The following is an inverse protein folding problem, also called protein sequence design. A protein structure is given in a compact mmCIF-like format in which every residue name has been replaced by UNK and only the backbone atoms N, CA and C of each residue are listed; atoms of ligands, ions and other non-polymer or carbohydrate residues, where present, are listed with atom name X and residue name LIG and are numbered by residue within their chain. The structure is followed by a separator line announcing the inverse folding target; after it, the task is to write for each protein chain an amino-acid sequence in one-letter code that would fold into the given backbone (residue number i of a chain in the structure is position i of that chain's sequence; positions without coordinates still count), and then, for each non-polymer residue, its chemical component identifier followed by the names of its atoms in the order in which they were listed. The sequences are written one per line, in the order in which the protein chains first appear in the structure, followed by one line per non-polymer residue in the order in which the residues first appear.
data_IF_751263972202
#
_entry.id   IF_751263972202
#
_cell.length_a   1.000
_cell.length_b   1.000
_cell.length_c   1.000
_cell.angle_alpha   90.00
_cell.angle_beta   90.00
_cell.angle_gamma   90.00
#
_symmetry.space_group_name_H-M   'P 1'
#
loop_
_entity.id
_entity.type
_entity.pdbx_description
1 polymer ?
#
# COMPACT_ATOMS: atom_id res chain seq x y z
N UNK A 1 25.91 12.52 -39.25
CA UNK A 1 24.26 12.28 -38.76
C UNK A 1 24.81 10.54 -38.26
N UNK A 2 24.74 10.18 -36.76
CA UNK A 2 24.34 11.25 -35.93
C UNK A 2 25.48 10.61 -35.00
N UNK A 3 24.83 11.88 -33.62
CA UNK A 3 26.36 12.24 -32.67
C UNK A 3 26.53 11.04 -31.87
N UNK A 4 28.02 10.92 -31.80
CA UNK A 4 28.76 10.55 -30.63
C UNK A 4 28.65 11.33 -29.66
N UNK A 5 28.31 10.40 -28.10
CA UNK A 5 28.55 11.49 -27.39
C UNK A 5 28.60 10.35 -26.20
N UNK A 6 29.70 9.36 -25.80
CA UNK A 6 30.00 8.69 -25.15
C UNK A 6 29.93 10.34 -23.91
N UNK A 7 29.00 10.25 -22.46
CA UNK A 7 29.38 10.91 -21.44
C UNK A 7 30.62 10.18 -20.60
N UNK A 8 31.60 10.79 -21.15
CA UNK A 8 32.13 10.43 -19.73
C UNK A 8 32.00 10.89 -18.82
N UNK A 9 31.65 10.13 -17.72
CA UNK A 9 32.14 10.04 -16.34
C UNK A 9 32.94 10.38 -15.59
N UNK A 10 33.20 11.79 -16.03
CA UNK A 10 34.71 12.53 -15.06
C UNK A 10 34.37 12.45 -13.54
N UNK A 11 34.89 11.15 -13.05
CA UNK A 11 35.22 11.18 -11.65
C UNK A 11 35.69 12.26 -11.36
N UNK A 12 34.71 13.49 -10.26
CA UNK A 12 35.30 14.34 -9.64
C UNK A 12 35.97 13.96 -8.48
N UNK A 13 37.14 14.83 -8.41
CA UNK A 13 38.47 14.73 -6.86
C UNK A 13 37.60 14.87 -5.28
N UNK A 14 37.83 13.81 -4.73
CA UNK A 14 38.06 13.24 -3.57
C UNK A 14 37.61 14.00 -2.66
N UNK A 15 37.02 15.15 -2.73
CA UNK A 15 36.47 15.77 -1.82
C UNK A 15 34.54 15.41 -0.77
N UNK A 16 34.79 14.48 -0.29
CA UNK A 16 33.98 13.90 0.70
C UNK A 16 33.16 14.52 1.49
N UNK A 17 31.92 14.64 1.48
CA UNK A 17 30.62 14.62 2.64
C UNK A 17 29.47 15.22 2.40
N UNK A 18 29.91 16.60 2.08
CA UNK A 18 28.19 17.36 2.14
C UNK A 18 27.49 17.74 0.79
N UNK A 19 28.16 18.01 -0.09
CA UNK A 19 27.87 18.55 -1.61
C UNK A 19 27.34 17.42 -2.19
N UNK A 20 28.06 16.39 -1.93
CA UNK A 20 28.21 15.12 -3.37
C UNK A 20 26.85 14.26 -2.85
N UNK A 21 26.61 14.55 -1.30
CA UNK A 21 25.39 13.73 -0.78
C UNK A 21 24.31 14.22 -1.19
N UNK A 22 24.67 15.43 -1.23
CA UNK A 22 23.17 16.69 -1.29
C UNK A 22 22.55 16.35 -2.92
N UNK A 23 23.60 16.60 -3.44
CA UNK A 23 23.28 16.56 -5.32
C UNK A 23 22.83 15.34 -5.73
N UNK A 24 23.19 14.30 -4.56
CA UNK A 24 22.98 12.52 -5.18
C UNK A 24 21.59 12.30 -4.55
N UNK A 25 21.05 13.26 -3.70
CA UNK A 25 19.88 13.16 -2.66
C UNK A 25 18.87 14.13 -3.62
N UNK A 26 19.20 14.94 -4.20
CA UNK A 26 18.31 16.00 -4.49
C UNK A 26 18.21 15.35 -6.27
N UNK A 27 18.91 14.59 -6.93
CA UNK A 27 19.10 13.95 -7.93
C UNK A 27 17.78 12.59 -8.28
N UNK A 28 17.97 11.71 -7.10
CA UNK A 28 17.27 10.94 -6.55
C UNK A 28 15.72 11.48 -6.44
N UNK A 29 15.35 12.13 -5.56
CA UNK A 29 13.95 12.68 -5.49
C UNK A 29 13.46 13.22 -6.49
N UNK A 30 14.20 13.97 -8.15
CA UNK A 30 13.67 14.00 -9.08
C UNK A 30 13.11 13.20 -9.87
N UNK A 31 14.08 12.17 -9.95
CA UNK A 31 13.70 11.27 -10.55
C UNK A 31 12.64 9.95 -10.03
N UNK A 32 12.26 9.68 -8.62
CA UNK A 32 11.63 8.86 -8.24
C UNK A 32 9.93 8.40 -9.20
N UNK A 33 9.54 9.67 -9.67
CA UNK A 33 8.26 9.77 -11.07
C UNK A 33 8.24 9.45 -11.97
N UNK A 34 9.83 10.27 -12.31
CA UNK A 34 10.07 9.83 -13.99
C UNK A 34 10.83 8.93 -14.38
N UNK A 35 11.74 8.52 -13.66
CA UNK A 35 12.61 7.56 -14.18
C UNK A 35 13.43 6.61 -12.75
N UNK A 36 11.92 5.81 -12.63
CA UNK A 36 12.54 4.70 -10.97
C UNK A 36 14.45 4.11 -11.35
N UNK A 37 14.37 3.63 -12.17
CA UNK A 37 15.68 2.78 -12.48
C UNK A 37 16.94 3.56 -12.30
N UNK A 38 17.04 4.93 -12.69
CA UNK A 38 17.68 6.08 -12.30
C UNK A 38 17.65 6.53 -11.20
N UNK A 39 16.40 7.19 -10.30
CA UNK A 39 15.84 7.07 -8.92
C UNK A 39 17.18 5.92 -8.24
N UNK A 40 16.81 5.01 -8.26
CA UNK A 40 17.36 3.95 -8.00
C UNK A 40 19.19 3.49 -8.01
N UNK A 41 19.70 4.20 -9.02
CA UNK A 41 21.22 4.06 -8.83
C UNK A 41 21.83 5.26 -8.30
N UNK A 42 20.76 6.38 -8.30
CA UNK A 42 21.30 7.86 -7.09
C UNK A 42 21.09 6.83 -5.44
N UNK A 43 20.12 6.06 -5.56
CA UNK A 43 20.12 6.15 -4.37
C UNK A 43 20.98 4.90 -3.62
N UNK A 44 21.84 4.26 -4.50
CA UNK A 44 22.71 3.02 -4.87
C UNK A 44 23.87 3.75 -4.12
N UNK A 45 24.21 4.67 -5.19
CA UNK A 45 25.42 5.72 -4.96
C UNK A 45 25.14 6.23 -3.32
N UNK A 46 24.35 6.95 -3.17
CA UNK A 46 24.29 7.32 -1.77
C UNK A 46 24.67 6.11 -0.26
N UNK A 47 23.94 5.52 -0.60
CA UNK A 47 24.13 3.98 0.79
C UNK A 47 26.08 3.42 0.27
N UNK A 48 26.33 3.50 -0.42
CA UNK A 48 27.81 3.38 -0.85
C UNK A 48 29.15 4.33 -0.03
N UNK A 49 28.25 5.55 -0.11
CA UNK A 49 28.72 6.96 0.81
C UNK A 49 29.24 6.62 2.13
N UNK A 50 28.04 6.23 2.83
CA UNK A 50 27.61 6.20 4.24
C UNK A 50 28.57 5.24 4.47
N UNK A 51 30.13 5.25 4.89
CA UNK A 51 30.43 4.26 6.14
C UNK A 51 29.30 4.65 7.59
N UNK A 52 28.75 3.90 7.87
CA UNK A 52 27.93 3.28 8.66
C UNK A 52 28.76 2.27 9.59
N UNK A 53 29.57 2.96 10.78
CA UNK A 53 29.95 1.20 11.47
C UNK A 53 28.88 0.91 12.64
N UNK A 54 28.36 0.02 12.17
CA UNK A 54 27.48 -0.90 12.80
C UNK A 54 26.03 0.24 12.36
N UNK A 55 25.23 -1.19 11.27
CA UNK A 55 23.63 -1.17 11.12
C UNK A 55 22.98 -1.06 12.86
N UNK A 56 23.33 -1.59 13.76
CA UNK A 56 22.80 -1.62 14.97
C UNK A 56 22.42 0.14 15.74
N UNK A 57 23.68 1.02 15.35
CA UNK A 57 23.68 2.13 15.77
C UNK A 57 22.67 2.98 15.12
N UNK A 58 22.89 3.16 13.62
CA UNK A 58 21.72 3.31 13.02
C UNK A 58 20.08 3.68 13.22
N UNK A 59 19.71 2.34 13.40
CA UNK A 59 18.56 2.04 14.25
C UNK A 59 17.93 3.35 15.36
N UNK A 60 18.82 3.69 15.92
CA UNK A 60 18.29 4.48 17.25
C UNK A 60 17.98 5.81 17.56
N UNK A 61 18.70 6.20 15.86
CA UNK A 61 18.75 7.37 14.95
C UNK A 61 17.37 7.71 14.12
N UNK A 62 16.92 7.17 13.94
CA UNK A 62 15.56 7.74 12.47
C UNK A 62 14.26 7.64 13.98
N UNK A 63 13.58 8.76 13.43
CA UNK A 63 12.62 9.48 13.85
C UNK A 63 11.58 8.42 13.88
N UNK A 64 10.85 7.94 15.12
CA UNK A 64 9.59 7.47 14.83
C UNK A 64 8.34 7.40 13.73
N UNK A 65 8.34 6.73 13.02
CA UNK A 65 7.41 7.13 11.90
C UNK A 65 7.64 6.85 10.29
N UNK A 66 9.28 6.67 10.06
CA UNK A 66 9.38 6.23 8.86
C UNK A 66 9.31 4.52 8.83
N UNK A 67 8.35 4.24 8.19
CA UNK A 67 7.90 3.08 7.85
C UNK A 67 9.44 2.81 7.08
N UNK A 68 10.25 1.58 8.15
CA UNK A 68 11.50 0.76 7.80
C UNK A 68 10.93 0.04 6.67
N UNK A 69 11.39 0.83 5.58
CA UNK A 69 11.11 -0.05 3.93
C UNK A 69 11.75 -1.86 3.85
N UNK A 70 12.73 -2.06 5.13
CA UNK A 70 13.19 -3.50 5.14
C UNK A 70 12.49 -4.28 6.66
N UNK A 71 11.66 -3.62 7.72
CA UNK A 71 11.19 -4.23 8.56
C UNK A 71 10.06 -5.01 8.86
N UNK A 72 10.36 -6.13 8.01
CA UNK A 72 9.19 -7.37 8.24
C UNK A 72 9.17 -7.50 9.78
N UNK A 73 8.12 -6.99 10.89
CA UNK A 73 7.84 -6.50 12.22
C UNK A 73 7.27 -8.39 12.37
N UNK A 74 7.98 -8.49 13.55
CA UNK A 74 8.54 -9.81 13.62
C UNK A 74 7.24 -10.85 13.33
N UNK A 75 6.97 -11.71 12.24
CA UNK A 75 6.12 -12.41 11.93
C UNK A 75 4.67 -11.87 10.94
N UNK A 76 5.24 -10.43 10.72
CA UNK A 76 4.43 -10.28 9.37
C UNK A 76 4.47 -10.35 8.23
N UNK A 77 3.53 -9.99 7.02
CA UNK A 77 3.63 -10.24 5.83
C UNK A 77 4.63 -9.27 5.12
N UNK A 78 5.58 -9.64 4.30
CA UNK A 78 6.14 -8.86 3.42
C UNK A 78 5.49 -7.60 2.85
N UNK A 79 5.69 -6.64 1.98
CA UNK A 79 5.11 -5.57 1.71
C UNK A 79 5.13 -6.10 0.19
N UNK A 80 5.78 -6.73 -0.32
CA UNK A 80 5.00 -7.57 -2.21
C UNK A 80 4.02 -8.51 -1.38
N UNK A 81 3.53 -9.59 -0.44
CA UNK A 81 2.50 -10.22 -0.24
C UNK A 81 1.70 -9.23 0.58
N UNK A 82 1.53 -7.99 0.92
CA UNK A 82 0.18 -7.32 1.21
C UNK A 82 -0.32 -6.99 0.20
N UNK A 83 0.57 -6.20 -0.96
CA UNK A 83 0.07 -5.62 -2.43
C UNK A 83 -0.70 -6.69 -3.00
N UNK A 84 -0.22 -8.03 -3.22
CA UNK A 84 -0.60 -9.11 -3.74
C UNK A 84 -2.09 -9.65 -3.29
N UNK A 85 -2.20 -9.37 -2.07
CA UNK A 85 -3.17 -9.62 -1.26
C UNK A 85 -4.22 -8.82 -1.45
N UNK A 86 -3.69 -7.56 -1.46
CA UNK A 86 -4.76 -6.26 -1.42
C UNK A 86 -5.08 -6.31 -2.98
N UNK A 87 -4.45 -6.30 -4.00
CA UNK A 87 -4.73 -6.30 -5.61
C UNK A 87 -5.92 -7.65 -5.61
N UNK A 88 -5.24 -8.78 -5.30
CA UNK A 88 -6.63 -10.01 -5.23
C UNK A 88 -7.92 -9.74 -4.53
N UNK A 89 -8.02 -8.63 -3.48
CA UNK A 89 -9.08 -8.32 -2.55
C UNK A 89 -9.99 -7.55 -3.55
N UNK A 90 -9.33 -6.59 -4.12
CA UNK A 90 -9.45 -5.78 -4.74
C UNK A 90 -10.36 -6.13 -6.34
N UNK A 91 -9.88 -6.91 -6.89
CA UNK A 91 -9.88 -7.87 -7.99
C UNK A 91 -11.38 -8.74 -7.95
N UNK A 92 -11.67 -9.17 -6.88
CA UNK A 92 -12.38 -10.06 -6.68
C UNK A 92 -13.64 -9.93 -5.48
N UNK A 93 -14.02 -8.71 -5.49
CA UNK A 93 -14.75 -7.96 -4.41
C UNK A 93 -16.12 -8.43 -4.25
N UNK A 94 -16.57 -8.51 -5.96
CA UNK A 94 -17.90 -8.81 -6.03
C UNK A 94 -18.86 -10.30 -5.71
N UNK A 95 -17.16 -11.39 -5.70
CA UNK A 95 -17.29 -12.73 -5.69
C UNK A 95 -17.20 -13.33 -3.95
N UNK A 96 -17.43 -14.49 -3.76
CA UNK A 96 -16.29 -15.15 -2.48
C UNK A 96 -14.90 -14.97 -2.48
N UNK A 97 -14.37 -14.72 -1.33
CA UNK A 97 -13.44 -14.53 -1.30
C UNK A 97 -12.54 -15.65 0.08
N UNK A 98 -12.12 -16.71 0.18
CA UNK A 98 -12.08 -17.67 0.90
C UNK A 98 -10.14 -17.16 1.53
N UNK A 99 -9.95 -17.17 2.26
CA UNK A 99 -8.91 -16.96 3.22
C UNK A 99 -7.66 -17.81 2.80
N UNK A 100 -8.38 -19.05 2.65
CA UNK A 100 -6.94 -20.30 1.99
C UNK A 100 -6.58 -19.62 0.43
N UNK A 101 -7.51 -18.91 -0.39
CA UNK A 101 -6.86 -18.15 -1.58
C UNK A 101 -6.07 -17.01 -1.49
N UNK A 102 -6.47 -16.51 -0.18
CA UNK A 102 -5.89 -15.03 0.21
C UNK A 102 -4.03 -15.53 0.65
N UNK A 103 -3.88 -16.86 1.37
CA UNK A 103 -2.81 -17.43 1.88
C UNK A 103 -2.03 -18.08 1.09
N UNK A 104 -2.91 -18.52 -0.14
CA UNK A 104 -1.66 -19.11 -1.68
C UNK A 104 -1.28 -17.30 -2.05
N UNK A 105 -2.01 -16.61 -2.07
CA UNK A 105 -1.48 -15.29 -2.89
C UNK A 105 -0.75 -14.98 -2.46
N UNK A 106 -0.58 -15.12 -0.93
CA UNK A 106 0.61 -14.35 0.05
C UNK A 106 1.78 -15.68 -0.02
N UNK A 107 1.84 -16.66 -0.92
CA UNK A 107 3.01 -18.09 -0.17
C UNK A 107 2.95 -18.35 0.85
N UNK A 108 1.96 -18.73 1.82
CA UNK A 108 1.73 -19.03 2.94
C UNK A 108 0.64 -19.93 3.46
N UNK A 109 0.67 -20.81 4.40
CA UNK A 109 -0.53 -21.55 5.09
C UNK A 109 -1.54 -20.93 5.33
N UNK A 110 -2.82 -21.21 5.78
CA UNK A 110 -3.87 -20.18 5.86
C UNK A 110 -3.69 -20.10 7.33
N UNK A 111 -3.03 -20.69 8.45
CA UNK A 111 -2.94 -20.37 9.48
C UNK A 111 -1.97 -19.59 10.07
N UNK A 112 -0.45 -19.34 9.25
CA UNK A 112 0.48 -18.24 9.22
C UNK A 112 0.25 -17.17 8.48
N UNK A 113 -0.83 -17.07 7.34
CA UNK A 113 -1.12 -16.10 6.89
C UNK A 113 -2.19 -15.34 7.74
N UNK A 114 -3.22 -15.75 8.04
CA UNK A 114 -4.05 -15.47 9.33
C UNK A 114 -3.39 -14.59 10.43
N UNK A 115 -1.96 -15.22 10.88
CA UNK A 115 -1.71 -14.33 12.10
C UNK A 115 -1.04 -13.19 11.35
N UNK A 116 0.01 -13.28 10.43
CA UNK A 116 0.70 -12.38 9.70
C UNK A 116 0.18 -10.87 9.17
N UNK A 117 -1.04 -11.53 8.19
CA UNK A 117 -1.89 -10.72 7.93
C UNK A 117 -2.74 -9.89 8.96
N UNK A 118 -2.03 -9.80 9.83
CA UNK A 118 -3.42 -8.67 10.97
C UNK A 118 -1.84 -8.52 12.07
N UNK A 119 -1.17 -9.31 12.14
CA UNK A 119 0.06 -8.30 12.55
C UNK A 119 0.43 -7.20 11.80
N UNK A 120 0.24 -7.60 10.28
CA UNK A 120 0.28 -6.24 9.31
C UNK A 120 -0.44 -5.38 9.06
N UNK A 121 -1.82 -5.67 9.40
CA UNK A 121 -2.87 -4.89 9.07
C UNK A 121 -3.55 -4.33 10.44
N UNK A 122 -3.48 -4.86 11.55
CA UNK A 122 -3.98 -4.75 12.38
C UNK A 122 -5.61 -5.40 12.85
N UNK A 123 -5.98 -6.22 11.84
CA UNK A 123 -7.55 -6.75 11.42
C UNK A 123 -7.16 -7.83 10.93
N UNK A 124 -8.07 -9.16 11.22
CA UNK A 124 -8.24 -10.41 10.58
C UNK A 124 -8.75 -10.10 9.14
N UNK A 125 -8.16 -10.69 8.07
CA UNK A 125 -8.47 -11.02 6.42
C UNK A 125 -9.71 -10.92 6.73
N UNK A 126 -10.92 -11.52 7.30
CA UNK A 126 -12.54 -11.02 7.13
C UNK A 126 -12.59 -10.15 7.44
N UNK A 127 -11.93 -9.21 8.15
CA UNK A 127 -12.61 -7.77 8.84
C UNK A 127 -12.09 -6.79 7.37
N UNK A 128 -10.86 -7.08 6.85
CA UNK A 128 -10.27 -6.14 6.03
C UNK A 128 -11.22 -6.71 3.95
N UNK A 129 -11.70 -7.73 4.42
CA UNK A 129 -12.26 -8.00 3.26
C UNK A 129 -14.06 -7.29 3.18
N UNK A 130 -14.34 -7.41 4.62
CA UNK A 130 -15.65 -6.51 5.23
C UNK A 130 -15.44 -4.74 4.12
N UNK A 131 -14.33 -4.51 5.10
CA UNK A 131 -14.14 -3.15 4.83
C UNK A 131 -14.14 -2.66 3.58
N UNK A 132 -13.26 -3.55 3.09
CA UNK A 132 -13.54 -2.90 1.40
C UNK A 132 -14.41 -3.21 0.80
N UNK A 133 -15.56 -3.97 1.21
CA UNK A 133 -16.76 -4.06 0.59
C UNK A 133 -17.80 -2.87 1.02
N UNK A 134 -17.24 -2.47 2.31
CA UNK A 134 -18.00 -1.26 2.65
C UNK A 134 -17.64 0.14 1.90
N UNK A 135 -16.13 0.23 2.03
CA UNK A 135 -15.17 1.25 1.26
C UNK A 135 -16.20 1.46 -0.96
N UNK A 136 -16.58 0.12 -0.99
CA UNK A 136 -16.86 0.32 -2.17
C UNK A 136 -18.27 0.47 -2.43
N UNK A 137 -18.92 -0.18 -1.60
CA UNK A 137 -20.50 0.54 -1.33
C UNK A 137 -20.72 2.19 -1.47
N UNK A 138 -19.97 2.55 -0.30
CA UNK A 138 -19.85 4.09 -0.06
C UNK A 138 -18.94 4.74 -1.59
N UNK A 139 -18.44 4.29 -2.71
CA UNK A 139 -17.85 4.50 -3.60
C UNK A 139 -19.12 4.70 -4.93
N UNK A 140 -19.77 3.54 -4.86
CA UNK A 140 -21.28 3.18 -5.54
C UNK A 140 -22.49 4.24 -5.20
N UNK A 141 -22.43 4.57 -3.81
CA UNK A 141 -23.34 5.20 -3.74
C UNK A 141 -23.25 6.84 -4.15
N UNK A 142 -22.22 6.92 -4.24
CA UNK A 142 -21.85 8.34 -4.34
C UNK A 142 -21.73 8.61 -6.01
N UNK A 143 -21.48 7.59 -7.29
CA UNK A 143 -20.91 7.64 -8.45
C UNK A 143 -22.10 7.13 -9.18
N UNK A 144 -23.42 6.19 -8.70
CA UNK A 144 -23.88 5.73 -9.22
C UNK A 144 -25.27 5.82 -8.77
N UNK A 145 -26.68 5.98 -9.65
CA UNK A 145 -28.25 5.64 -8.87
C UNK A 145 -28.41 4.21 -8.61
N UNK A 146 -27.46 3.48 -8.46
CA UNK A 146 -28.13 2.24 -8.36
C UNK A 146 -28.63 1.79 -7.03
N UNK A 147 -29.93 1.16 -7.08
CA UNK A 147 -30.48 0.52 -5.37
C UNK A 147 -29.44 -0.21 -4.56
N UNK A 148 -29.98 0.37 -3.17
CA UNK A 148 -29.11 -0.33 -2.29
C UNK A 148 -29.06 -1.75 -2.23
N UNK A 149 -29.83 -3.03 -2.70
CA UNK A 149 -29.90 -3.89 -2.92
C UNK A 149 -28.78 -4.17 -4.04
N UNK A 150 -28.66 -3.88 -5.19
CA UNK A 150 -27.87 -3.59 -6.55
C UNK A 150 -26.58 -3.37 -6.00
N UNK A 151 -26.22 -2.44 -5.17
CA UNK A 151 -25.06 -2.07 -4.58
C UNK A 151 -24.20 -3.57 -3.37
N UNK A 152 -25.74 -3.86 -2.78
CA UNK A 152 -25.24 -4.74 -2.10
C UNK A 152 -24.29 -6.29 -2.82
N UNK A 153 -25.32 -6.61 -3.94
CA UNK A 153 -24.91 -7.47 -4.66
C UNK A 153 -23.33 -7.09 -5.43
N UNK A 154 -23.19 -5.86 -5.92
CA UNK A 154 -21.95 -5.31 -6.65
C UNK A 154 -20.74 -5.35 -5.03
N UNK A 155 -20.93 -5.39 -4.44
CA UNK A 155 -19.78 -6.16 -3.19
C UNK A 155 -19.84 -7.26 -2.71
N UNK A 156 -20.66 -8.11 -3.53
CA UNK A 156 -21.13 -9.96 -2.94
C UNK A 156 -21.41 -9.67 -1.51
N UNK A 157 -22.36 -8.70 -0.98
CA UNK A 157 -23.11 -8.91 -0.16
C UNK A 157 -24.38 -9.61 -0.51
N UNK A 158 -25.02 -10.47 0.92
CA UNK A 158 -26.09 -11.41 0.58
C UNK A 158 -27.19 -10.55 0.01
N UNK A 159 -27.68 -9.39 0.83
CA UNK A 159 -28.76 -8.86 0.63
C UNK A 159 -28.23 -7.39 1.21
N UNK A 160 -29.63 -6.66 1.12
CA UNK A 160 -29.67 -4.94 1.48
C UNK A 160 -29.34 -4.94 3.35
N UNK A 161 -30.04 -5.83 3.34
CA UNK A 161 -30.15 -5.78 5.14
C UNK A 161 -28.43 -6.19 5.42
N UNK A 162 -28.00 -7.24 4.87
CA UNK A 162 -26.37 -7.29 5.03
C UNK A 162 -26.00 -5.93 5.21
N UNK A 163 -25.96 -5.56 3.49
CA UNK A 163 -25.17 -3.95 3.85
C UNK A 163 -25.24 -3.18 5.06
N UNK A 164 -26.89 -3.15 5.00
CA UNK A 164 -27.06 -1.85 6.46
C UNK A 164 -26.38 -2.01 7.78
N UNK A 165 -26.42 -3.41 8.16
CA UNK A 165 -25.75 -4.41 9.59
C UNK A 165 -24.52 -3.87 8.90
N UNK A 166 -23.54 -4.41 8.02
CA UNK A 166 -22.48 -4.12 8.50
C UNK A 166 -21.66 -2.27 7.87
N UNK A 167 -22.17 -1.67 7.25
CA UNK A 167 -22.44 -0.45 7.10
C UNK A 167 -22.86 0.50 8.40
N UNK A 168 -23.69 0.30 8.97
CA UNK A 168 -23.84 0.81 10.08
C UNK A 168 -22.34 0.95 11.21
N UNK A 169 -22.49 -0.86 11.49
CA UNK A 169 -21.51 -1.20 12.09
C UNK A 169 -19.93 -0.46 12.02
N UNK A 170 -19.95 0.19 10.71
CA UNK A 170 -18.31 0.61 9.94
C UNK A 170 -18.49 1.87 10.01
N UNK A 171 -19.39 2.54 9.78
CA UNK A 171 -19.58 4.20 9.35
C UNK A 171 -20.13 4.81 10.64
N UNK A 172 -21.29 3.75 11.53
CA UNK A 172 -21.87 4.52 12.14
C UNK A 172 -23.11 5.16 11.98
N UNK A 173 -23.77 5.16 10.41
CA UNK A 173 -25.15 5.43 9.98
C UNK A 173 -25.57 4.06 9.26
N UNK A 174 -26.72 4.20 8.47
CA UNK A 174 -27.46 3.50 7.59
C UNK A 174 -26.78 3.84 6.09
N UNK A 175 -26.90 3.32 5.25
CA UNK A 175 -26.77 3.56 3.91
C UNK A 175 -27.21 4.69 3.30
N UNK A 176 -28.37 4.72 3.77
CA UNK A 176 -29.88 5.48 2.80
C UNK A 176 -29.31 7.07 3.45
N UNK A 177 -29.40 7.30 4.74
CA UNK A 177 -28.87 8.67 5.46
C UNK A 177 -27.58 8.84 4.26
N UNK A 178 -26.26 7.87 4.84
CA UNK A 178 -25.06 8.08 4.47
C UNK A 178 -25.19 8.76 2.97
N UNK A 179 -26.41 8.63 1.84
CA UNK A 179 -26.14 8.71 0.81
C UNK A 179 -26.80 10.06 0.34
N UNK A 180 -28.19 10.30 1.75
CA UNK A 180 -28.91 11.56 1.32
C UNK A 180 -27.70 12.82 1.92
N UNK A 181 -26.77 12.26 3.02
CA UNK A 181 -26.39 13.54 3.06
C UNK A 181 -25.36 13.88 2.04
N UNK A 182 -24.89 13.03 1.42
CA UNK A 182 -24.24 13.24 0.09
C UNK A 182 -24.58 14.02 -0.75
N UNK A 183 -25.65 13.49 -1.19
CA UNK A 183 -26.57 14.22 -2.19
C UNK A 183 -27.10 15.60 -1.78
N UNK A 184 -27.30 15.85 -0.73
CA UNK A 184 -27.26 17.22 -0.50
C UNK A 184 -26.24 18.32 -0.07
N UNK A 185 -24.97 17.92 0.08
CA UNK A 185 -24.14 18.75 0.66
C UNK A 185 -22.77 18.81 -0.62
N UNK A 186 -23.33 17.85 -1.75
CA UNK A 186 -22.16 18.65 -3.14
C UNK A 186 -23.13 19.45 -4.14
#
# INVERSE_FOLDING_TARGET
MYHQALIDVAAPAQTGGAPELTALLAGAMRSLDEDPPLARRYLERLSSLLVTPDADAAADLLPDGLMRADGVAKGGLAGWQLRRVAAHVDAYLQGPILTSTLAEVAQLSTGHFCRAFKISTGETPHAYIIRQRIRRAQLLMRDTRDTLSQIAFSCGLSDQAHLTRLFRRLVGTTPLVWRRAWQQGG
#
